data_IF_013992017366
#
_entry.id   IF_013992017366
#
_cell.length_a   1.000
_cell.length_b   1.000
_cell.length_c   1.000
_cell.angle_alpha   90.00
_cell.angle_beta   90.00
_cell.angle_gamma   90.00
#
_symmetry.space_group_name_H-M   'P 1'
#
loop_
_entity.id
_entity.type
_entity.pdbx_description
1 polymer ?
#
# COMPACT_ATOMS: atom_id res chain seq x y z
N UNK A 1 9.78 -2.86 13.28
CA UNK A 1 8.85 -1.82 13.53
C UNK A 1 8.69 -0.51 12.84
N UNK A 2 8.04 -0.06 12.56
CA UNK A 2 8.00 1.48 11.43
C UNK A 2 7.10 2.15 12.86
N UNK A 3 7.87 3.58 12.69
CA UNK A 3 7.75 4.44 13.57
C UNK A 3 7.59 5.63 12.99
N UNK A 4 5.82 6.37 12.70
CA UNK A 4 6.07 8.21 12.39
C UNK A 4 5.46 8.93 13.52
N UNK A 5 6.67 9.43 13.69
CA UNK A 5 6.60 10.80 14.85
C UNK A 5 6.34 11.94 14.18
N UNK A 6 5.23 12.85 14.68
CA UNK A 6 4.40 14.38 13.83
C UNK A 6 4.74 14.62 12.58
N UNK A 7 4.28 13.33 11.57
CA UNK A 7 4.79 13.29 10.57
C UNK A 7 3.93 14.17 9.66
N UNK A 8 4.61 15.22 9.05
CA UNK A 8 3.78 16.32 8.37
C UNK A 8 4.31 16.64 6.58
N UNK A 9 3.49 16.80 6.00
CA UNK A 9 3.67 17.38 4.36
C UNK A 9 2.67 18.52 4.34
N UNK A 10 3.38 19.68 3.60
CA UNK A 10 2.40 20.90 3.34
C UNK A 10 2.76 20.98 1.73
N UNK A 11 2.05 21.19 0.82
CA UNK A 11 1.95 21.18 -0.34
C UNK A 11 1.96 22.87 -0.37
N UNK A 12 2.68 23.82 -1.70
CA UNK A 12 2.44 25.21 -1.57
C UNK A 12 2.34 24.80 -3.29
N UNK A 13 0.96 25.77 -3.43
CA UNK A 13 0.97 26.04 -5.15
C UNK A 13 0.57 27.35 -5.21
N UNK A 14 0.25 28.06 -6.57
CA UNK A 14 -0.08 29.35 -6.91
C UNK A 14 -1.37 29.41 -6.19
N UNK A 15 -2.41 28.92 -5.62
CA UNK A 15 -3.58 28.92 -4.88
C UNK A 15 -3.37 29.54 -2.90
N UNK A 16 -1.99 28.80 -2.71
CA UNK A 16 -1.56 29.05 -1.38
C UNK A 16 -1.08 27.56 -0.83
N UNK A 17 -0.35 27.37 0.21
CA UNK A 17 0.04 26.36 1.11
C UNK A 17 -1.39 25.53 2.07
N UNK A 18 -1.51 24.20 1.48
CA UNK A 18 -2.18 23.17 2.12
C UNK A 18 -1.47 21.90 2.75
N UNK A 19 -2.11 21.74 3.99
CA UNK A 19 -1.57 20.94 4.61
C UNK A 19 -2.27 19.21 4.08
N UNK A 20 -1.37 18.63 3.69
CA UNK A 20 -1.80 17.30 2.93
C UNK A 20 -2.02 16.39 4.30
N UNK A 21 -0.85 16.26 4.81
CA UNK A 21 -0.67 14.98 6.32
C UNK A 21 0.06 16.33 7.07
N UNK A 22 -0.45 16.07 8.60
CA UNK A 22 -0.52 16.97 9.70
C UNK A 22 -0.41 16.22 10.98
N UNK A 23 1.15 16.26 11.70
CA UNK A 23 1.29 15.36 13.03
C UNK A 23 1.04 14.09 12.88
N UNK A 24 1.01 13.43 12.03
CA UNK A 24 0.34 11.92 12.24
C UNK A 24 1.87 11.43 12.69
N UNK A 25 1.63 11.05 14.08
CA UNK A 25 2.28 9.84 14.37
C UNK A 25 1.90 8.33 14.75
N UNK A 26 2.51 7.72 14.35
CA UNK A 26 1.89 6.10 14.50
C UNK A 26 2.66 5.38 14.32
N UNK A 27 2.83 3.94 15.11
CA UNK A 27 3.71 3.17 15.86
C UNK A 27 2.97 1.42 14.72
N UNK A 28 4.30 0.64 13.88
CA UNK A 28 3.38 -0.51 13.22
C UNK A 28 4.56 -1.56 13.66
N UNK A 29 3.98 -2.42 14.43
CA UNK A 29 4.58 -3.38 14.67
C UNK A 29 4.95 -4.42 14.07
N UNK A 30 5.92 -5.02 13.89
CA UNK A 30 6.47 -6.50 12.61
C UNK A 30 5.48 -7.47 12.97
N UNK A 31 5.42 -7.45 11.35
CA UNK A 31 4.31 -8.79 11.16
C UNK A 31 2.90 -8.60 11.71
N UNK A 32 2.43 -7.27 11.31
CA UNK A 32 1.03 -6.81 11.85
C UNK A 32 0.81 -6.46 10.16
N UNK A 33 -0.56 -6.68 10.07
CA UNK A 33 -1.44 -6.09 8.80
C UNK A 33 -2.08 -4.74 9.48
N UNK A 34 -2.04 -3.67 9.14
CA UNK A 34 -2.44 -2.63 8.94
C UNK A 34 -3.49 -2.44 7.69
N UNK A 35 -4.71 -1.77 7.77
CA UNK A 35 -5.29 -0.60 6.67
C UNK A 35 -5.59 0.56 6.69
N UNK A 36 -5.00 1.46 6.21
CA UNK A 36 -5.39 2.77 6.08
C UNK A 36 -6.25 2.73 5.26
N UNK A 37 -7.86 3.54 5.91
CA UNK A 37 -8.86 4.18 5.16
C UNK A 37 -9.06 5.39 5.77
N UNK A 38 -10.17 5.41 5.11
CA UNK A 38 -10.74 7.26 4.99
C UNK A 38 -11.08 8.12 4.20
N UNK A 39 -11.42 9.23 3.68
CA UNK A 39 -12.61 10.00 2.85
C UNK A 39 -11.58 10.32 1.45
N UNK A 40 -11.65 10.04 0.20
CA UNK A 40 -10.74 10.61 -0.95
C UNK A 40 -10.14 12.36 -0.51
N UNK A 41 -8.64 12.19 -0.85
CA UNK A 41 -8.04 13.62 -0.32
C UNK A 41 -7.76 13.30 1.06
N UNK A 42 -7.61 12.45 2.00
CA UNK A 42 -7.25 12.35 3.13
C UNK A 42 -6.17 12.44 3.95
N UNK A 43 -5.15 12.03 2.42
CA UNK A 43 -3.71 12.16 2.67
C UNK A 43 -3.01 10.51 2.44
N UNK A 44 -3.91 9.64 2.46
CA UNK A 44 -3.70 8.41 2.80
C UNK A 44 -2.11 7.51 1.44
N UNK A 45 -2.86 8.03 0.13
CA UNK A 45 -1.84 7.96 -0.41
C UNK A 45 -0.31 9.03 -0.68
N UNK A 46 -0.30 9.77 0.03
CA UNK A 46 0.40 10.53 0.78
C UNK A 46 1.16 10.03 1.79
N UNK A 47 0.68 9.52 2.79
CA UNK A 47 1.49 9.13 3.71
C UNK A 47 2.19 7.69 3.64
N UNK A 48 1.85 7.00 2.61
CA UNK A 48 2.33 5.88 2.08
C UNK A 48 3.67 6.41 1.29
N UNK A 49 3.40 7.69 0.40
CA UNK A 49 4.86 7.83 -0.30
C UNK A 49 5.62 8.17 0.33
N UNK A 50 5.54 9.12 1.77
CA UNK A 50 6.28 9.78 2.73
C UNK A 50 7.01 8.32 3.09
N UNK A 51 6.40 7.35 3.48
CA UNK A 51 7.19 6.35 4.21
C UNK A 51 7.97 5.47 3.23
N UNK A 52 7.52 5.13 1.92
CA UNK A 52 8.41 5.17 0.57
C UNK A 52 9.75 5.78 0.19
N UNK A 53 9.45 6.93 0.37
CA UNK A 53 10.33 7.94 -0.25
C UNK A 53 10.18 8.69 -1.08
N UNK A 54 9.11 8.51 -1.58
CA UNK A 54 8.32 8.89 -2.66
C UNK A 54 8.14 10.37 -2.78
N UNK A 55 7.96 10.97 -1.39
CA UNK A 55 7.66 12.24 -1.00
C UNK A 55 9.01 12.80 -0.07
N UNK A 56 8.60 13.73 0.12
CA UNK A 56 9.87 14.40 1.21
C UNK A 56 9.01 14.92 2.28
N UNK A 57 8.99 14.93 3.34
CA UNK A 57 8.48 15.08 4.39
C UNK A 57 8.73 17.23 4.70
N UNK A 58 7.92 17.72 5.48
CA UNK A 58 7.93 19.07 6.06
C UNK A 58 8.52 19.01 7.01
N UNK A 59 8.10 17.94 7.96
CA UNK A 59 8.28 17.54 8.97
C UNK A 59 8.08 16.54 9.91
N UNK A 60 8.84 16.90 10.90
CA UNK A 60 8.94 14.54 11.48
C UNK A 60 9.65 13.76 10.94
N UNK A 61 9.62 13.20 11.63
CA UNK A 61 10.64 11.81 11.26
C UNK A 61 9.77 9.88 11.11
N UNK A 62 10.26 9.19 10.47
CA UNK A 62 10.17 8.33 9.74
C UNK A 62 11.20 7.27 10.05
N UNK A 63 11.10 6.21 11.28
CA UNK A 63 11.96 5.55 11.94
C UNK A 63 11.73 3.89 11.40
N UNK A 64 12.31 3.26 11.07
CA UNK A 64 12.68 1.88 10.74
C UNK A 64 13.57 1.43 11.67
N UNK A 65 12.75 0.24 12.72
CA UNK A 65 13.45 -0.14 13.40
C UNK A 65 14.44 0.47 14.68
N UNK A 66 13.74 1.69 14.90
CA UNK A 66 14.63 2.96 15.40
C UNK A 66 15.51 3.67 14.70
N UNK A 67 16.32 3.27 13.58
CA UNK A 67 16.76 4.28 12.71
C UNK A 67 15.62 4.97 12.05
N UNK A 68 16.63 6.26 12.00
CA UNK A 68 15.81 7.51 11.00
C UNK A 68 16.02 7.28 9.68
N UNK A 69 15.24 7.13 9.02
CA UNK A 69 15.04 6.94 7.33
C UNK A 69 14.93 7.71 6.76
N UNK A 70 14.17 8.84 7.58
CA UNK A 70 13.75 10.37 6.83
C UNK A 70 14.36 10.95 6.25
N UNK A 71 15.94 10.60 5.82
CA UNK A 71 16.59 11.46 4.74
C UNK A 71 17.13 10.45 3.58
N UNK A 72 16.70 9.37 3.72
CA UNK A 72 17.11 8.34 2.78
C UNK A 72 16.39 8.10 1.62
N UNK A 73 17.45 8.00 0.38
CA UNK A 73 16.55 7.87 -0.72
C UNK A 73 15.58 6.20 -0.90
N UNK A 74 15.02 6.40 -1.56
CA UNK A 74 13.68 5.37 -2.21
C UNK A 74 14.42 4.19 -2.10
N UNK A 75 15.88 4.22 -3.22
CA UNK A 75 16.65 3.03 -3.41
C UNK A 75 17.32 2.02 -2.00
N UNK A 76 17.58 3.15 -0.74
CA UNK A 76 17.91 2.98 0.49
C UNK A 76 17.02 2.62 0.99
N UNK A 77 15.54 2.96 1.30
CA UNK A 77 14.89 2.47 2.23
C UNK A 77 14.29 1.41 1.55
N UNK A 78 14.43 0.81 0.28
CA UNK A 78 14.10 -0.40 -1.01
C UNK A 78 15.17 -1.71 -0.36
N UNK A 79 16.47 -1.12 0.20
CA UNK A 79 17.23 -2.00 0.14
C UNK A 79 16.83 -2.34 1.64
N UNK A 80 16.76 -2.01 2.46
CA UNK A 80 16.13 -2.00 3.90
C UNK A 80 14.85 -2.60 4.38
N UNK A 81 14.46 -3.49 2.74
CA UNK A 81 13.22 -4.24 2.94
C UNK A 81 11.92 -3.55 2.70
N UNK A 82 11.99 -2.01 2.39
CA UNK A 82 10.88 -1.62 1.89
C UNK A 82 10.27 -1.77 0.53
N UNK A 83 8.78 -2.13 0.08
CA UNK A 83 8.50 -1.93 -1.05
C UNK A 83 7.18 -1.53 -1.08
N UNK A 84 6.36 -1.10 -2.27
CA UNK A 84 5.73 -0.66 -2.79
C UNK A 84 4.74 -0.72 -3.80
N UNK A 85 3.83 -0.95 -4.16
CA UNK A 85 2.53 -0.95 -5.32
C UNK A 85 2.11 0.70 -4.99
N UNK A 86 1.98 0.69 -6.62
CA UNK A 86 1.53 1.79 -6.70
C UNK A 86 0.07 1.95 -6.78
N UNK A 87 -0.84 2.73 -7.04
CA UNK A 87 -2.71 3.13 -7.46
C UNK A 87 -2.19 3.14 -8.85
N UNK A 88 -1.48 3.23 -9.49
CA UNK A 88 -1.10 3.04 -11.30
C UNK A 88 0.21 2.53 -11.52
N UNK A 89 0.41 1.41 -11.79
CA UNK A 89 1.47 0.37 -11.94
C UNK A 89 2.38 0.58 -13.05
N UNK A 90 3.49 0.99 -13.19
CA UNK A 90 4.48 1.76 -14.22
C UNK A 90 4.56 0.47 -15.04
N UNK A 91 4.55 0.62 -16.36
CA UNK A 91 4.99 -0.08 -17.87
C UNK A 91 6.60 -0.08 -18.13
N UNK A 92 6.94 -1.31 -18.44
CA UNK A 92 8.35 -1.45 -18.66
C UNK A 92 8.43 -1.26 -19.43
N UNK A 93 8.55 -0.69 -20.44
CA UNK A 93 8.95 -0.74 -22.17
C UNK A 93 9.87 -1.77 -22.50
N UNK A 94 10.22 -2.92 -23.47
CA UNK A 94 11.37 -3.43 -23.91
C UNK A 94 11.74 -4.83 -22.48
N UNK A 95 10.71 -4.42 -21.55
CA UNK A 95 11.18 -5.53 -20.62
C UNK A 95 9.92 -7.18 -20.03
N UNK A 96 10.20 -7.97 -20.30
CA UNK A 96 9.67 -9.32 -19.82
C UNK A 96 9.29 -9.47 -18.34
N UNK A 97 7.68 -10.10 -18.32
CA UNK A 97 7.24 -10.42 -16.64
C UNK A 97 8.46 -11.03 -15.90
N UNK A 98 9.29 -12.25 -17.17
CA UNK A 98 10.05 -13.17 -16.63
C UNK A 98 11.55 -12.63 -15.74
N UNK A 99 11.60 -11.28 -16.31
CA UNK A 99 12.68 -9.70 -16.23
C UNK A 99 12.65 -9.31 -14.85
N UNK A 100 11.26 -9.04 -14.89
CA UNK A 100 10.49 -7.94 -13.66
C UNK A 100 10.75 -8.65 -12.24
N UNK A 101 10.48 -10.12 -12.46
CA UNK A 101 10.47 -10.89 -11.55
C UNK A 101 11.80 -11.57 -11.07
N UNK A 102 12.67 -11.62 -11.68
CA UNK A 102 13.99 -11.60 -11.72
C UNK A 102 14.46 -10.95 -11.30
N UNK A 103 14.49 -9.67 -11.36
CA UNK A 103 15.10 -8.50 -10.37
C UNK A 103 14.57 -8.01 -9.54
N UNK A 104 13.45 -8.07 -9.13
CA UNK A 104 12.47 -8.09 -8.02
C UNK A 104 13.16 -9.28 -6.89
N UNK A 105 13.26 -10.13 -7.27
CA UNK A 105 13.53 -11.30 -6.88
C UNK A 105 15.28 -11.31 -6.28
N UNK A 106 16.16 -10.71 -6.93
CA UNK A 106 17.40 -10.23 -6.45
C UNK A 106 18.13 -11.26 -6.97
N UNK A 107 17.74 -12.76 -8.03
CA UNK A 107 18.38 -13.83 -8.00
C UNK A 107 17.61 -14.35 -9.26
N UNK A 108 18.28 -15.31 -10.09
CA UNK A 108 17.57 -16.50 -11.39
C UNK A 108 16.57 -16.92 -10.62
N UNK A 109 15.39 -17.09 -11.04
CA UNK A 109 14.39 -17.38 -10.16
C UNK A 109 14.27 -18.90 -11.34
N UNK A 110 14.04 -19.66 -10.66
CA UNK A 110 13.29 -21.10 -11.73
C UNK A 110 12.32 -20.88 -12.32
N UNK A 111 12.10 -21.74 -13.39
CA UNK A 111 10.50 -21.89 -14.13
C UNK A 111 9.48 -21.71 -12.84
N UNK A 112 9.55 -22.94 -12.12
CA UNK A 112 8.35 -23.15 -10.80
C UNK A 112 8.38 -22.31 -9.49
N UNK A 113 9.42 -21.35 -9.37
CA UNK A 113 9.60 -20.23 -8.75
C UNK A 113 8.64 -19.17 -9.21
N UNK A 114 9.21 -18.97 -10.48
CA UNK A 114 8.33 -17.82 -11.46
C UNK A 114 6.91 -17.88 -11.35
N UNK A 115 6.47 -19.15 -12.03
CA UNK A 115 5.15 -20.06 -12.09
C UNK A 115 4.26 -19.23 -10.87
N UNK A 116 4.89 -20.27 -9.96
CA UNK A 116 4.36 -19.71 -8.35
C UNK A 116 3.64 -18.17 -8.02
N UNK A 117 5.02 -17.41 -8.14
CA UNK A 117 4.38 -15.94 -7.69
C UNK A 117 3.24 -15.52 -8.69
N UNK A 118 3.02 -15.54 -10.50
CA UNK A 118 2.29 -15.44 -10.91
C UNK A 118 0.78 -16.13 -10.51
N UNK A 119 0.79 -17.58 -10.25
CA UNK A 119 -0.34 -18.25 -9.68
C UNK A 119 -1.12 -17.80 -8.62
N UNK A 120 0.01 -17.20 -7.57
CA UNK A 120 -0.80 -16.58 -6.46
C UNK A 120 -1.80 -15.02 -6.76
N UNK A 121 -1.07 -14.87 -7.44
CA UNK A 121 -2.08 -12.90 -8.27
C UNK A 121 -3.14 -13.73 -9.73
N UNK A 122 -3.27 -14.80 -9.86
CA UNK A 122 -4.25 -15.41 -11.03
C UNK A 122 -3.79 -15.40 -12.26
N UNK A 123 -2.80 -15.40 -12.43
CA UNK A 123 -1.78 -15.16 -14.20
C UNK A 123 -1.08 -16.74 -14.32
N UNK A 124 -1.75 -17.11 -15.34
CA UNK A 124 -1.49 -18.10 -15.90
C UNK A 124 0.57 -17.95 -16.43
N UNK A 125 1.09 -18.75 -15.82
CA UNK A 125 2.78 -18.68 -16.30
C UNK A 125 3.10 -18.72 -17.67
N UNK A 126 2.14 -20.11 -18.37
CA UNK A 126 2.70 -19.91 -19.41
C UNK A 126 2.58 -18.95 -20.99
N UNK A 127 1.38 -17.87 -20.28
CA UNK A 127 0.53 -17.13 -21.12
C UNK A 127 1.60 -15.66 -20.68
N UNK A 128 1.90 -15.11 -19.85
CA UNK A 128 2.58 -14.18 -18.56
C UNK A 128 3.97 -14.16 -18.74
N UNK A 129 4.94 -14.94 -18.61
CA UNK A 129 6.10 -15.23 -18.11
C UNK A 129 7.02 -14.33 -19.67
N UNK A 130 6.51 -14.93 -20.75
CA UNK A 130 7.55 -14.21 -21.91
C UNK A 130 6.71 -12.81 -22.70
N UNK A 131 5.47 -12.64 -21.80
CA UNK A 131 5.20 -10.96 -22.68
C UNK A 131 5.66 -9.77 -22.01
N UNK A 132 5.98 -8.54 -22.84
CA UNK A 132 6.42 -7.41 -22.72
C UNK A 132 5.77 -6.95 -21.72
N UNK A 133 6.21 -6.45 -20.68
CA UNK A 133 5.17 -5.40 -19.87
C UNK A 133 4.72 -3.72 -20.32
N UNK A 134 4.14 -3.94 -21.75
CA UNK A 134 3.48 -3.17 -22.46
C UNK A 134 2.31 -2.24 -22.46
N UNK A 135 1.98 -1.76 -23.15
CA UNK A 135 0.49 -1.46 -23.60
C UNK A 135 -0.60 -2.45 -23.88
N UNK A 136 -0.01 -3.28 -24.53
CA UNK A 136 -0.83 -4.62 -24.73
C UNK A 136 -1.73 -5.58 -23.42
N UNK A 137 -1.07 -5.08 -22.57
CA UNK A 137 -2.03 -5.75 -21.06
C UNK A 137 -2.55 -4.57 -20.65
N UNK A 138 -3.39 -5.36 -20.32
CA UNK A 138 -4.90 -4.26 -19.48
C UNK A 138 -3.96 -3.92 -17.99
N UNK A 139 -5.27 -2.63 -17.51
CA UNK A 139 -4.03 -2.33 -16.04
C UNK A 139 -5.18 -3.43 -15.15
N UNK A 140 -5.39 -4.30 -14.85
CA UNK A 140 -5.84 -5.30 -14.42
C UNK A 140 -4.74 -6.08 -14.11
N UNK A 141 -4.44 -7.00 -14.92
CA UNK A 141 -2.92 -7.44 -15.57
C UNK A 141 -1.64 -7.06 -15.32
N UNK A 142 -1.57 -5.65 -15.56
CA UNK A 142 -0.29 -4.94 -14.85
C UNK A 142 -0.05 -4.91 -13.58
N UNK A 143 -1.08 -4.63 -12.59
CA UNK A 143 -1.69 -4.50 -11.40
C UNK A 143 -1.15 -6.01 -10.99
N UNK A 144 -1.84 -7.05 -11.67
CA UNK A 144 -1.59 -8.21 -10.70
C UNK A 144 0.18 -8.87 -10.72
N UNK A 145 1.05 -8.32 -12.23
CA UNK A 145 2.23 -8.35 -12.14
C UNK A 145 3.14 -7.65 -11.33
N UNK A 146 2.62 -6.33 -10.83
CA UNK A 146 3.24 -5.10 -10.13
C UNK A 146 2.93 -6.01 -8.65
N UNK A 147 2.40 -6.62 -8.29
CA UNK A 147 1.95 -7.72 -7.00
C UNK A 147 2.78 -8.39 -7.11
N UNK A 148 3.12 -9.68 -7.91
CA UNK A 148 3.83 -10.40 -8.19
C UNK A 148 5.13 -9.86 -8.21
N UNK A 149 5.67 -9.06 -8.27
CA UNK A 149 6.66 -8.40 -8.34
C UNK A 149 7.35 -8.25 -6.91
N UNK A 150 6.48 -7.75 -6.14
CA UNK A 150 6.08 -7.46 -4.74
C UNK A 150 6.45 -8.91 -3.58
N UNK A 151 6.04 -9.72 -4.34
CA UNK A 151 6.11 -11.27 -3.61
C UNK A 151 7.38 -11.83 -3.77
N UNK A 152 7.63 -11.53 -5.15
CA UNK A 152 9.21 -11.88 -5.39
C UNK A 152 10.01 -11.07 -4.77
N UNK A 153 10.30 -10.19 -4.50
CA UNK A 153 11.08 -9.20 -3.51
C UNK A 153 10.79 -9.61 -2.31
N UNK A 154 9.95 -10.20 -1.95
CA UNK A 154 9.58 -10.61 -0.46
C UNK A 154 10.14 -9.77 0.64
N UNK A 155 9.47 -8.55 0.52
CA UNK A 155 9.83 -7.34 1.57
C UNK A 155 9.77 -7.49 2.88
N UNK A 156 10.48 -6.69 4.28
CA UNK A 156 9.84 -7.13 5.07
C UNK A 156 8.72 -6.66 5.44
N UNK A 157 8.70 -4.90 5.05
CA UNK A 157 7.51 -3.75 5.20
C UNK A 157 6.52 -3.84 3.53
N UNK A 158 5.68 -4.13 3.23
CA UNK A 158 4.77 -4.05 2.03
C UNK A 158 3.92 -3.47 2.37
N UNK A 159 3.97 -2.12 1.38
CA UNK A 159 2.94 -1.06 1.22
C UNK A 159 1.85 -1.28 -0.05
N UNK A 160 0.69 -1.88 0.07
CA UNK A 160 -0.02 -1.37 -1.06
C UNK A 160 -1.00 -0.59 -1.01
N UNK A 161 -1.11 0.58 -2.37
CA UNK A 161 -1.91 1.65 -2.32
C UNK A 161 -2.77 1.49 -3.32
N UNK A 162 -4.55 1.20 -2.74
CA UNK A 162 -5.39 0.50 -3.79
C UNK A 162 -5.33 -0.68 -4.47
N UNK A 163 -4.67 -1.80 -4.13
CA UNK A 163 -4.01 -2.50 -5.09
C UNK A 163 -5.17 -3.40 -5.48
N UNK A 164 -6.91 -2.67 -5.06
CA UNK A 164 -8.03 -3.06 -6.02
C UNK A 164 -8.48 -2.54 -7.04
N UNK A 165 -7.66 -1.64 -7.32
CA UNK A 165 -8.19 -0.27 -8.36
C UNK A 165 -7.40 -1.28 -9.62
N UNK A 166 -9.12 -1.09 -10.95
CA UNK A 166 -8.68 -2.11 -11.74
C UNK A 166 -8.82 -3.06 -12.14
N UNK A 167 -8.84 -3.93 -11.15
CA UNK A 167 -8.64 -5.45 -11.17
C UNK A 167 -10.19 -5.87 -11.09
N UNK A 168 -10.65 -7.08 -11.96
CA UNK A 168 -12.28 -8.25 -11.44
C UNK A 168 -12.15 -8.51 -10.48
N UNK A 169 -13.96 -8.60 -10.16
CA UNK A 169 -14.05 -9.43 -9.02
C UNK A 169 -13.26 -10.72 -8.74
N UNK A 170 -12.71 -11.58 -9.69
CA UNK A 170 -12.13 -12.86 -9.16
C UNK A 170 -10.86 -12.75 -8.68
N UNK A 171 -9.82 -11.63 -9.50
CA UNK A 171 -8.92 -11.10 -9.33
C UNK A 171 -8.72 -10.73 -7.77
N UNK A 172 -9.48 -9.84 -7.69
CA UNK A 172 -9.57 -9.18 -6.20
C UNK A 172 -9.71 -10.44 -4.57
N UNK A 173 -10.34 -11.84 -5.25
CA UNK A 173 -10.68 -12.41 -4.26
C UNK A 173 -9.47 -13.11 -4.20
N UNK A 174 -8.64 -13.35 -5.08
CA UNK A 174 -7.54 -13.85 -5.18
C UNK A 174 -5.98 -13.26 -4.43
N UNK A 175 -6.08 -11.84 -4.97
CA UNK A 175 -5.83 -10.89 -4.05
C UNK A 175 -5.75 -11.09 -2.66
N UNK A 176 -6.95 -10.91 -2.00
CA UNK A 176 -7.32 -11.26 -0.91
C UNK A 176 -6.81 -12.38 0.03
N UNK A 177 -7.18 -13.23 -0.91
CA UNK A 177 -6.15 -14.74 -0.45
C UNK A 177 -4.68 -14.68 -0.46
N UNK A 178 -3.97 -14.15 -1.02
CA UNK A 178 -3.00 -13.88 -1.23
C UNK A 178 -2.20 -12.41 0.02
N UNK A 179 -3.29 -11.67 0.38
CA UNK A 179 -2.99 -10.92 1.15
C UNK A 179 -3.08 -11.78 2.61
N UNK A 180 -4.08 -12.58 2.95
CA UNK A 180 -4.50 -13.66 3.69
C UNK A 180 -3.34 -14.42 4.36
N UNK A 181 -2.62 -15.17 3.06
CA UNK A 181 -2.03 -16.25 3.13
C UNK A 181 0.16 -15.16 3.47
N UNK A 182 -0.15 -14.45 3.16
CA UNK A 182 1.27 -13.50 4.05
C UNK A 182 1.42 -13.11 4.81
N UNK A 183 -0.06 -12.84 5.52
CA UNK A 183 0.05 -12.27 7.22
C UNK A 183 -0.12 -13.47 7.76
N UNK A 184 -0.95 -14.74 7.65
CA UNK A 184 -0.82 -15.92 8.49
C UNK A 184 0.36 -16.50 8.50
N UNK A 185 1.43 -16.14 7.82
CA UNK A 185 2.80 -16.68 7.56
C UNK A 185 4.00 -15.49 8.57
N UNK A 186 2.75 -14.49 9.17
CA UNK A 186 3.98 -13.56 9.84
C UNK A 186 5.24 -12.89 10.15
N UNK A 187 5.45 -13.19 8.60
CA UNK A 187 6.88 -12.47 8.28
C UNK A 187 6.85 -11.57 7.26
N UNK A 188 6.10 -10.68 7.76
CA UNK A 188 5.97 -9.46 6.53
C UNK A 188 4.87 -8.94 7.60
N UNK A 189 5.41 -7.10 7.82
CA UNK A 189 4.43 -6.41 7.71
C UNK A 189 3.93 -5.74 7.31
N UNK A 190 2.33 -5.71 6.79
CA UNK A 190 1.74 -5.21 5.64
C UNK A 190 1.14 -4.05 6.11
N UNK A 191 1.11 -2.87 5.46
CA UNK A 191 0.04 -1.59 5.10
C UNK A 191 -0.63 -1.91 3.66
N UNK A 192 -1.62 -1.56 3.50
CA UNK A 192 -3.05 -1.60 3.19
C UNK A 192 -3.74 -0.24 3.23
N UNK A 193 -3.69 0.52 1.52
CA UNK A 193 -4.72 1.72 1.26
C UNK A 193 -5.96 0.85 0.94
N UNK A 194 -7.33 0.77 1.74
CA UNK A 194 -8.13 0.12 1.03
C UNK A 194 -9.49 0.77 1.68
N UNK A 195 -10.69 0.56 0.55
CA UNK A 195 -11.81 1.08 1.09
C UNK A 195 -12.66 -0.19 1.29
N UNK A 196 -12.07 -1.42 0.98
CA UNK A 196 -12.82 -2.88 0.69
C UNK A 196 -12.92 -3.55 1.94
N UNK A 197 -14.19 -3.83 2.27
CA UNK A 197 -14.92 -4.54 3.48
C UNK A 197 -13.92 -5.96 3.56
N UNK A 198 -13.50 -6.71 2.40
CA UNK A 198 -13.23 -7.74 2.92
C UNK A 198 -11.50 -7.80 2.85
N UNK A 199 -10.83 -6.66 2.19
CA UNK A 199 -9.43 -6.31 3.25
C UNK A 199 -9.58 -6.17 4.19
N UNK A 200 -10.50 -4.68 4.88
CA UNK A 200 -10.01 -4.56 5.94
C UNK A 200 -10.63 -5.38 7.38
N UNK A 201 -11.36 -6.45 6.84
CA UNK A 201 -11.65 -7.31 7.68
C UNK A 201 -10.66 -8.33 8.28
N UNK A 202 -9.61 -8.57 7.12
CA UNK A 202 -8.32 -9.38 7.79
C UNK A 202 -7.56 -8.07 8.36
N UNK A 203 -7.43 -7.16 8.53
CA UNK A 203 -6.17 -6.35 9.19
C UNK A 203 -6.37 -6.82 11.26
N UNK A 204 -5.15 -6.39 11.39
CA UNK A 204 -5.19 -6.30 12.90
C UNK A 204 -5.54 -5.10 13.36
N UNK A 205 -5.18 -4.37 12.49
CA UNK A 205 -5.95 -2.61 12.82
C UNK A 205 -6.13 -1.96 11.90
N UNK A 206 -6.69 -1.09 12.06
CA UNK A 206 -7.44 0.13 10.89
C UNK A 206 -7.10 1.54 11.30
N UNK A 207 -6.53 2.55 10.52
CA UNK A 207 -6.28 3.55 11.11
C UNK A 207 -7.48 4.11 9.76
N UNK A 208 -8.05 5.46 10.53
CA UNK A 208 -9.00 6.18 9.83
C UNK A 208 -7.92 7.44 9.46
N UNK A 209 -7.68 7.81 8.46
CA UNK A 209 -7.10 8.98 8.36
C UNK A 209 -8.34 10.20 7.30
N UNK A 210 -8.35 11.68 8.12
CA UNK A 210 -8.84 12.09 7.53
C UNK A 210 -8.65 13.76 7.42
N UNK A 211 -8.68 14.46 6.37
CA UNK A 211 -7.92 15.51 6.83
C UNK A 211 -6.23 15.81 6.87
N UNK A 212 -5.73 14.25 6.70
CA UNK A 212 -4.68 14.51 6.77
C UNK A 212 -4.05 14.59 8.38
N UNK A 213 -5.32 14.15 9.17
CA UNK A 213 -5.05 13.68 10.49
C UNK A 213 -5.47 12.15 10.91
N UNK A 214 -5.10 11.27 11.87
CA UNK A 214 -5.31 9.91 12.50
C UNK A 214 -6.99 10.71 13.34
N UNK A 215 -7.87 10.44 12.35
CA UNK A 215 -9.14 10.65 12.53
C UNK A 215 -9.66 9.38 13.99
N UNK A 216 -9.47 7.96 13.53
CA UNK A 216 -9.66 6.97 14.47
C UNK A 216 -8.01 5.83 14.87
N UNK A 217 -7.86 5.16 14.91
CA UNK A 217 -7.42 4.48 15.15
C UNK A 217 -7.87 2.72 16.19
N UNK A 218 -8.02 1.79 15.52
CA UNK A 218 -8.67 0.26 16.56
C UNK A 218 -8.68 -0.91 15.87
N UNK A 219 -8.81 -1.86 15.79
CA UNK A 219 -9.22 -3.32 15.61
C UNK A 219 -10.39 -2.92 14.35
N UNK A 220 -10.18 -4.17 13.68
CA UNK A 220 -11.22 -3.80 12.26
C UNK A 220 -13.01 -4.19 13.36
N UNK A 221 -12.96 -4.98 14.39
CA UNK A 221 -13.94 -5.08 14.94
C UNK A 221 -15.32 -3.80 15.82
N UNK A 222 -13.92 -2.96 16.26
CA UNK A 222 -14.27 -1.65 16.98
C UNK A 222 -14.34 -0.69 15.69
N UNK A 223 -14.05 -0.43 14.89
CA UNK A 223 -13.80 0.72 14.04
C UNK A 223 -15.18 0.16 12.44
N UNK A 224 -14.91 -0.57 11.98
CA UNK A 224 -16.21 -1.10 10.97
C UNK A 224 -17.23 -0.80 10.93
N UNK A 225 -17.93 -1.41 12.19
CA UNK A 225 -19.19 -0.80 12.35
C UNK A 225 -19.36 1.18 12.36
N UNK A 226 -18.28 1.22 12.64
CA UNK A 226 -18.68 3.02 12.54
C UNK A 226 -18.77 3.81 11.47
N UNK A 227 -17.56 3.01 10.58
CA UNK A 227 -17.18 3.29 9.32
C UNK A 227 -18.75 3.52 8.47
N UNK A 228 -18.90 1.86 8.57
CA UNK A 228 -20.48 1.72 8.17
C UNK A 228 -21.55 2.37 8.32
N UNK A 229 -21.87 3.20 9.66
CA UNK A 229 -22.65 4.07 10.13
C UNK A 229 -22.52 5.34 9.62
N UNK A 230 -21.61 5.74 9.36
CA UNK A 230 -20.86 7.32 8.75
C UNK A 230 -21.01 7.28 7.47
N UNK A 231 -21.24 6.01 6.78
CA UNK A 231 -22.02 5.77 5.50
C UNK A 231 -23.22 6.03 4.93
N UNK A 232 -23.89 5.59 5.44
CA UNK A 232 -25.20 5.03 5.98
C UNK A 232 -26.07 6.33 6.32
N UNK A 233 -25.43 7.17 7.23
CA UNK A 233 -26.04 8.52 7.69
C UNK A 233 -25.14 9.73 6.79
N UNK A 234 -25.12 9.56 5.36
CA UNK A 234 -24.83 11.07 4.41
C UNK A 234 -24.59 12.18 4.88
N UNK A 235 -23.62 12.55 4.64
CA UNK A 235 -23.05 13.46 5.19
C UNK A 235 -22.82 14.80 6.29
N UNK A 236 -22.61 13.85 7.48
CA UNK A 236 -22.57 14.22 8.59
C UNK A 236 -20.90 14.44 9.21
N UNK A 237 -20.05 13.90 8.41
CA UNK A 237 -18.59 14.30 8.91
C UNK A 237 -18.08 15.39 8.85
N UNK A 238 -18.79 16.13 8.47
CA UNK A 238 -18.77 17.98 8.78
C UNK A 238 -19.44 18.59 9.76
N UNK A 239 -20.01 18.14 10.39
CA UNK A 239 -20.77 18.74 11.55
C UNK A 239 -20.23 18.44 12.88
N UNK A 240 -19.03 17.99 13.54
CA UNK A 240 -18.51 17.82 14.27
C UNK A 240 -17.34 18.93 14.58
N UNK A 241 -17.46 20.17 13.79
CA UNK A 241 -16.27 21.31 14.00
C UNK A 241 -17.19 22.16 12.90
N UNK A 242 -18.47 22.54 12.81
CA UNK A 242 -19.09 23.54 12.81
C UNK A 242 -18.64 24.93 11.49
N UNK A 243 -18.29 23.82 10.58
CA UNK A 243 -18.39 24.62 9.44
C UNK A 243 -19.29 24.12 8.39
N UNK A 244 -20.34 25.15 8.22
CA UNK A 244 -21.34 25.00 7.36
C UNK A 244 -20.73 26.57 6.33
#
# INVERSE_FOLDING_TARGET
MLTLKNLSLTASDAQGRTDIVKNVSLDVEDGKFLVITGPNGGGKTTLAKLIMGLATPTGGQILLDGEDITPLSITDRARRGISYSFQQPPRFKGMKVSDLLTIAAGKTLSHDEACSYLTQVGLCARDYLGRDVDTSLSGGEVKRIEIATLLAKNSRLMIFDEPEAGIDLWSFARLTETVRDLHEKGRHTIIIISHQERIIRLADEIVLLANGEIAGRGTADELYPKLLSQTVAGCNLLEVNGIC
#
